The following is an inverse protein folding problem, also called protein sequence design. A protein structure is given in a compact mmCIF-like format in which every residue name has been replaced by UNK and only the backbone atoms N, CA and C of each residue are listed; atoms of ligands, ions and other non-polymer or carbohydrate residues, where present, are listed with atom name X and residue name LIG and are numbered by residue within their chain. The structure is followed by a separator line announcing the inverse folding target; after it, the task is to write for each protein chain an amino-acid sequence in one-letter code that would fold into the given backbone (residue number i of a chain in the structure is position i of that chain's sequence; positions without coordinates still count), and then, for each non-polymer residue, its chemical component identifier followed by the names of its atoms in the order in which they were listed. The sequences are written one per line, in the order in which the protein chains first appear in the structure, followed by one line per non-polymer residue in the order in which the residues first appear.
data_IF_228356319057
#
_entry.id   IF_228356319057
#
_cell.length_a   1.000
_cell.length_b   1.000
_cell.length_c   1.000
_cell.angle_alpha   90.00
_cell.angle_beta   90.00
_cell.angle_gamma   90.00
#
_symmetry.space_group_name_H-M   'P 1'
#
loop_
_entity.id
_entity.type
_entity.pdbx_description
1 polymer ?
#
# COMPACT_ATOMS: atom_id res chain seq x y z
N UNK A 1 3.24 -2.49 -8.52
CA UNK A 1 2.55 -2.99 -9.39
C UNK A 1 0.99 -1.99 -7.99
N UNK A 2 0.03 -1.58 -8.66
CA UNK A 2 -1.20 -1.39 -7.65
C UNK A 2 -1.83 -1.74 -6.57
N UNK A 3 -1.71 -1.83 -5.43
CA UNK A 3 -2.54 -2.76 -4.50
C UNK A 3 -3.66 -1.48 -4.10
N UNK A 4 -5.26 -2.25 -3.49
CA UNK A 4 -5.84 -1.43 -2.60
C UNK A 4 -5.94 -2.40 -0.98
N UNK A 5 -5.40 -2.06 -0.47
CA UNK A 5 -4.93 -2.21 0.89
C UNK A 5 -6.71 -1.53 1.31
N UNK A 6 -7.62 -2.71 2.16
CA UNK A 6 -8.68 -2.68 2.60
C UNK A 6 -7.90 -3.01 4.38
N UNK A 7 -7.07 -2.79 4.79
CA UNK A 7 -6.57 -3.36 5.80
C UNK A 7 -5.23 -2.51 6.38
N UNK A 8 -4.56 -2.21 6.95
CA UNK A 8 -3.02 -1.57 7.58
C UNK A 8 -2.35 -2.74 7.14
N UNK A 9 -1.76 -2.37 6.53
CA UNK A 9 -0.18 -3.55 6.32
C UNK A 9 0.90 -3.19 6.61
N UNK A 10 1.98 -3.74 7.19
CA UNK A 10 3.62 -3.30 8.05
C UNK A 10 4.30 -4.55 6.77
N UNK A 11 5.25 -4.38 5.61
CA UNK A 11 5.76 -4.63 5.06
C UNK A 11 7.32 -4.66 5.44
N UNK A 12 7.60 -5.70 6.07
CA UNK A 12 9.03 -5.67 6.81
C UNK A 12 10.27 -5.97 5.81
N UNK A 13 11.42 -4.88 5.49
CA UNK A 13 12.37 -5.30 4.98
C UNK A 13 13.47 -5.46 5.72
N UNK A 14 14.56 -6.28 5.51
CA UNK A 14 15.93 -5.81 5.82
C UNK A 14 15.85 -4.41 6.37
N UNK A 15 16.08 -3.90 7.43
CA UNK A 15 16.80 -2.55 8.07
C UNK A 15 15.53 -1.50 7.86
N UNK A 16 14.61 -1.85 7.65
CA UNK A 16 13.24 -0.95 7.32
C UNK A 16 12.44 -1.62 7.49
N UNK A 17 10.61 -0.79 7.68
CA UNK A 17 9.57 -1.46 7.37
C UNK A 17 8.95 0.03 6.96
N UNK A 18 8.11 -0.31 5.86
CA UNK A 18 6.68 0.34 5.15
C UNK A 18 5.46 -0.49 5.97
N UNK A 19 4.86 1.29 6.62
CA UNK A 19 3.83 0.52 7.18
C UNK A 19 2.38 1.06 5.52
N UNK A 20 1.64 0.70 5.53
CA UNK A 20 0.58 0.98 4.24
C UNK A 20 -0.30 1.34 5.75
N UNK A 21 -1.20 2.38 5.22
CA UNK A 21 -2.89 2.08 5.63
C UNK A 21 -3.67 2.01 4.73
N UNK A 22 -4.81 1.71 5.31
CA UNK A 22 -6.29 1.67 4.14
C UNK A 22 -6.00 2.95 3.23
N UNK A 23 -5.95 2.39 1.70
CA UNK A 23 -5.75 3.16 0.83
C UNK A 23 -5.00 2.40 -0.15
N UNK A 24 -4.92 3.64 -1.38
CA UNK A 24 -4.45 2.65 -2.46
C UNK A 24 -2.82 3.47 -3.21
N UNK A 25 -2.65 2.04 -3.24
CA UNK A 25 -0.24 2.34 -3.49
C UNK A 25 0.09 1.64 -4.00
N UNK A 26 0.96 2.22 -5.04
CA UNK A 26 2.32 1.82 -5.39
C UNK A 26 3.30 0.83 -4.75
N UNK A 27 2.75 -0.79 -4.81
CA UNK A 27 4.09 -1.45 -4.21
C UNK A 27 4.80 -2.16 -4.84
N UNK A 28 5.88 -2.63 -4.32
CA UNK A 28 6.83 -3.82 -5.37
C UNK A 28 5.54 -5.02 -4.97
N UNK A 29 6.56 -5.70 -6.77
CA UNK A 29 5.94 -7.33 -6.73
C UNK A 29 6.16 -8.66 -5.62
N UNK A 30 7.22 -8.21 -4.70
CA UNK A 30 7.33 -8.69 -3.55
C UNK A 30 6.12 -8.31 -2.16
N UNK A 31 5.92 -6.65 -2.01
CA UNK A 31 4.98 -6.62 -0.90
C UNK A 31 3.79 -6.56 -1.60
N UNK A 32 3.11 -6.83 -3.26
CA UNK A 32 1.96 -7.43 -3.28
C UNK A 32 1.92 -8.47 -2.95
N UNK A 33 2.18 -9.63 -3.51
CA UNK A 33 2.28 -10.85 -3.19
C UNK A 33 2.17 -11.14 -1.79
N UNK A 34 3.02 -10.74 -0.20
CA UNK A 34 2.81 -10.94 0.90
C UNK A 34 1.22 -10.27 1.04
N UNK A 35 0.83 -9.14 1.18
CA UNK A 35 -0.14 -8.47 0.90
C UNK A 35 -1.68 -8.89 0.81
N UNK A 36 -1.51 -9.80 -0.53
CA UNK A 36 -2.41 -10.40 -0.87
C UNK A 36 -2.85 -11.73 -0.59
N UNK A 37 -1.48 -12.52 -0.19
CA UNK A 37 -1.18 -13.49 0.67
C UNK A 37 -1.95 -13.47 2.15
N UNK A 38 -1.88 -12.31 2.77
CA UNK A 38 -2.33 -11.94 4.12
C UNK A 38 -3.87 -11.26 4.17
N UNK A 39 -4.25 -11.71 2.73
CA UNK A 39 -5.76 -11.20 2.41
C UNK A 39 -5.64 -9.43 2.47
N UNK A 40 -4.83 -8.76 3.32
CA UNK A 40 -5.06 -7.86 3.73
C UNK A 40 -5.13 -6.37 2.31
N UNK A 41 -5.25 -7.24 0.88
CA UNK A 41 -5.07 -5.84 0.13
C UNK A 41 -5.53 -6.91 -1.14
N UNK A 42 -5.89 -6.31 -2.21
CA UNK A 42 -6.76 -6.76 -3.47
C UNK A 42 -5.66 -6.08 -4.95
N UNK A 43 -5.17 -6.69 -5.49
CA UNK A 43 -4.74 -6.03 -7.11
C UNK A 43 -5.99 -5.44 -7.64
N UNK A 44 -5.16 -3.93 -8.30
CA UNK A 44 -6.65 -3.21 -9.20
C UNK A 44 -5.44 -2.82 -10.07
N UNK A 45 -6.94 -3.07 -10.97
CA UNK A 45 -6.48 -2.44 -12.47
C UNK A 45 -6.63 -0.68 -12.12
N UNK A 46 -7.26 -0.01 -11.77
CA UNK A 46 -7.39 1.64 -11.44
C UNK A 46 -6.13 2.05 -11.08
N UNK A 47 -5.52 2.10 -12.23
CA UNK A 47 -4.06 3.21 -12.02
C UNK A 47 -4.96 4.61 -11.87
N UNK A 48 -4.53 5.47 -10.30
CA UNK A 48 -5.29 6.32 -10.37
C UNK A 48 -4.22 7.50 -11.27
N UNK A 49 -4.67 8.49 -11.85
CA UNK A 49 -4.00 9.35 -12.81
C UNK A 49 -3.58 9.96 -11.31
N UNK A 50 -2.16 10.42 -11.66
CA UNK A 50 -0.97 10.91 -11.03
C UNK A 50 -1.00 11.50 -9.77
N UNK A 51 -2.45 12.17 -9.32
CA UNK A 51 -2.81 12.88 -8.52
C UNK A 51 -3.62 12.26 -7.53
N UNK A 52 -3.86 11.04 -7.11
CA UNK A 52 -4.42 10.51 -5.59
C UNK A 52 -3.48 9.33 -5.10
N UNK A 53 -2.35 9.47 -4.97
CA UNK A 53 -1.61 8.59 -3.51
C UNK A 53 -2.20 9.45 -2.47
N UNK A 54 -3.63 8.61 -2.01
CA UNK A 54 -3.80 8.97 -0.58
C UNK A 54 -3.16 8.34 0.19
N UNK A 55 -1.92 9.18 0.21
CA UNK A 55 -0.70 8.42 1.59
C UNK A 55 0.27 9.63 1.78
N UNK A 56 -0.61 10.39 2.73
CA UNK A 56 0.21 11.90 2.75
C UNK A 56 -0.81 12.46 4.07
N UNK A 57 -1.61 12.32 4.80
CA UNK A 57 -2.03 12.90 5.74
C UNK A 57 -1.10 13.19 6.55
N UNK A 58 -0.45 15.09 6.52
CA UNK A 58 -0.11 15.66 6.99
C UNK A 58 -0.74 15.81 8.24
N UNK A 59 -0.25 15.30 9.12
CA UNK A 59 -0.36 16.22 10.83
C UNK A 59 -0.09 17.23 10.71
N UNK A 60 -1.26 18.33 10.62
CA UNK A 60 -0.94 19.61 10.86
C UNK A 60 -0.92 20.17 12.43
N UNK A 61 -0.01 20.27 12.80
CA UNK A 61 -0.59 21.17 14.27
C UNK A 61 -0.63 22.21 14.25
#
# INVERSE_FOLDING_TARGET
MWLRFHEPFDWRQPGFTIAYSIGLYNVTRKCAAAAIAAEAAEPTKDRPNAKTQEGGRRLAG
#
